data_IF_129314091594
#
_entry.id   IF_129314091594
#
_cell.length_a   1.000
_cell.length_b   1.000
_cell.length_c   1.000
_cell.angle_alpha   90.00
_cell.angle_beta   90.00
_cell.angle_gamma   90.00
#
_symmetry.space_group_name_H-M   'P 1'
#
loop_
_entity.id
_entity.type
_entity.pdbx_description
1 polymer ?
#
# COMPACT_ATOMS: atom_id res chain seq x y z
N UNK A 1 -28.21 25.80 22.24
CA UNK A 1 -28.26 25.40 21.62
C UNK A 1 -27.41 24.38 21.37
N UNK A 2 -28.18 22.83 21.96
CA UNK A 2 -27.55 22.11 21.76
C UNK A 2 -27.13 20.81 20.35
N UNK A 3 -25.65 21.16 20.73
CA UNK A 3 -25.18 20.21 19.32
C UNK A 3 -25.91 18.67 19.44
N UNK A 4 -26.58 18.19 18.55
CA UNK A 4 -27.53 17.20 18.43
C UNK A 4 -25.98 16.09 17.95
N UNK A 5 -24.94 15.86 19.11
CA UNK A 5 -24.01 14.30 18.88
C UNK A 5 -24.08 13.62 18.04
N UNK A 6 -25.27 13.42 17.24
CA UNK A 6 -25.61 12.06 16.90
C UNK A 6 -25.95 12.02 15.70
N UNK A 7 -25.66 12.97 14.46
CA UNK A 7 -26.09 13.10 13.36
C UNK A 7 -24.44 12.88 12.44
N UNK A 8 -24.27 11.46 12.11
CA UNK A 8 -23.47 11.33 10.84
C UNK A 8 -24.30 11.12 10.06
N UNK A 9 -23.87 11.86 8.82
CA UNK A 9 -24.10 12.25 7.13
C UNK A 9 -23.06 11.45 6.43
N UNK A 10 -23.28 10.55 5.76
CA UNK A 10 -22.60 9.64 4.64
C UNK A 10 -22.79 10.80 3.42
N UNK A 11 -22.46 11.84 2.71
CA UNK A 11 -22.56 12.31 1.79
C UNK A 11 -21.10 11.97 0.38
N UNK A 12 -21.81 11.61 -0.73
CA UNK A 12 -21.53 11.34 -1.97
C UNK A 12 -21.13 12.26 -2.88
N UNK A 13 -20.05 12.95 -3.16
CA UNK A 13 -19.82 13.93 -4.63
C UNK A 13 -19.78 13.37 -5.62
N UNK A 14 -20.30 13.56 -6.55
CA UNK A 14 -20.27 12.94 -7.89
C UNK A 14 -19.48 14.25 -8.88
N UNK A 15 -18.17 14.15 -8.76
CA UNK A 15 -16.97 15.21 -9.58
C UNK A 15 -16.15 14.13 -10.27
N UNK A 16 -15.86 14.22 -11.48
CA UNK A 16 -14.92 13.96 -12.41
C UNK A 16 -13.82 14.49 -11.88
N UNK A 17 -12.67 13.40 -11.34
CA UNK A 17 -11.62 14.05 -11.38
C UNK A 17 -10.24 13.71 -12.18
N UNK A 18 -9.18 14.62 -12.19
CA UNK A 18 -8.05 14.58 -13.08
C UNK A 18 -6.96 13.46 -12.42
N UNK A 19 -6.90 12.60 -13.09
CA UNK A 19 -5.28 11.65 -12.36
C UNK A 19 -4.13 12.16 -11.94
N UNK A 20 -3.96 11.43 -10.97
CA UNK A 20 -2.56 12.14 -10.83
C UNK A 20 -2.42 13.60 -10.34
N UNK A 21 -3.90 14.79 -9.74
CA UNK A 21 -3.76 15.63 -9.81
C UNK A 21 -3.95 16.26 -8.04
N UNK A 22 -3.90 16.88 -7.57
CA UNK A 22 -4.45 17.42 -6.21
C UNK A 22 -5.32 18.08 -6.21
N UNK A 23 -6.26 18.15 -5.06
CA UNK A 23 -7.20 18.71 -4.77
C UNK A 23 -7.35 18.91 -3.61
N UNK A 24 -8.30 20.06 -2.82
CA UNK A 24 -8.51 20.35 -1.76
C UNK A 24 -9.65 20.73 -1.33
N UNK A 25 -10.67 19.64 -0.98
CA UNK A 25 -11.83 19.24 0.02
C UNK A 25 -12.04 20.19 0.83
N UNK A 26 -12.85 21.48 1.09
CA UNK A 26 -13.38 22.51 1.56
C UNK A 26 -14.99 22.05 2.55
N UNK A 27 -15.30 22.26 3.70
CA UNK A 27 -16.57 21.70 4.23
C UNK A 27 -16.61 23.30 4.66
N UNK A 28 -17.63 23.97 4.47
CA UNK A 28 -17.67 25.69 4.91
C UNK A 28 -19.32 25.67 5.43
N UNK A 29 -19.50 26.45 6.59
CA UNK A 29 -20.95 26.49 7.52
C UNK A 29 -21.57 27.41 6.17
N UNK A 30 -22.61 27.22 6.49
CA UNK A 30 -23.76 27.76 5.20
C UNK A 30 -24.33 28.44 6.50
N UNK A 31 -23.72 29.79 7.05
CA UNK A 31 -24.85 30.82 7.77
C UNK A 31 -26.22 30.92 7.35
N UNK A 32 -27.22 30.90 8.23
CA UNK A 32 -28.65 30.74 8.27
C UNK A 32 -28.66 32.33 7.38
N UNK A 33 -29.31 32.65 6.11
CA UNK A 33 -29.47 34.21 5.68
C UNK A 33 -29.85 34.99 6.32
N UNK A 34 -30.83 34.17 7.38
CA UNK A 34 -31.12 35.32 8.23
C UNK A 34 -30.48 35.71 9.46
N UNK A 35 -29.39 34.90 9.69
CA UNK A 35 -28.56 35.76 10.41
C UNK A 35 -27.28 35.92 9.46
N UNK A 36 -27.29 37.26 9.95
CA UNK A 36 -26.21 38.45 9.33
C UNK A 36 -24.87 38.58 10.21
N UNK A 37 -23.92 36.96 10.10
CA UNK A 37 -23.01 36.74 10.62
C UNK A 37 -21.94 37.13 9.51
N UNK A 38 -20.82 37.91 9.27
CA UNK A 38 -19.87 37.52 8.07
C UNK A 38 -19.54 35.91 7.92
N UNK A 39 -19.25 35.66 6.63
CA UNK A 39 -18.91 34.32 6.61
C UNK A 39 -17.23 34.37 6.71
N UNK A 40 -17.24 32.84 7.72
CA UNK A 40 -15.95 32.71 8.29
C UNK A 40 -14.90 32.78 6.96
N UNK A 41 -13.47 33.32 7.60
CA UNK A 41 -12.93 33.37 6.36
C UNK A 41 -11.80 31.81 6.38
N UNK A 42 -12.55 31.06 7.47
CA UNK A 42 -12.12 29.68 7.52
C UNK A 42 -12.92 28.79 7.06
N UNK A 43 -12.44 27.63 6.25
CA UNK A 43 -13.62 26.45 6.33
C UNK A 43 -13.71 25.61 7.54
N UNK A 44 -14.83 25.55 7.49
CA UNK A 44 -14.68 23.98 8.93
C UNK A 44 -13.90 22.76 9.06
N UNK A 45 -13.80 22.59 7.69
CA UNK A 45 -12.94 21.44 7.63
C UNK A 45 -12.32 21.33 6.27
N UNK A 46 -10.69 21.06 6.57
CA UNK A 46 -9.99 21.12 4.97
C UNK A 46 -9.66 19.82 4.69
N UNK A 47 -9.47 19.00 4.03
CA UNK A 47 -8.25 18.16 3.37
C UNK A 47 -7.91 18.17 2.26
N UNK A 48 -6.56 18.08 2.25
CA UNK A 48 -5.56 17.69 1.18
C UNK A 48 -5.68 16.32 0.70
N UNK A 49 -6.28 15.78 -0.49
CA UNK A 49 -5.69 14.64 -1.48
C UNK A 49 -5.38 14.93 -2.94
N UNK A 50 -4.95 13.86 -3.17
CA UNK A 50 -4.02 13.34 -4.68
C UNK A 50 -4.47 12.30 -5.24
N UNK A 51 -5.23 12.52 -6.60
CA UNK A 51 -5.98 11.17 -6.89
C UNK A 51 -4.82 10.48 -7.52
N UNK A 52 -4.97 9.03 -7.85
CA UNK A 52 -4.46 7.84 -8.46
C UNK A 52 -4.07 8.33 -9.66
N UNK A 53 -3.54 7.47 -10.57
CA UNK A 53 -3.08 7.79 -11.76
C UNK A 53 -3.99 6.41 -12.17
N UNK A 54 -4.69 5.50 -11.10
CA UNK A 54 -5.56 4.28 -11.65
C UNK A 54 -6.54 4.54 -11.60
N UNK A 55 -8.18 4.13 -12.01
CA UNK A 55 -9.37 4.54 -11.98
C UNK A 55 -9.48 3.81 -10.42
N UNK A 56 -9.29 2.95 -10.31
CA UNK A 56 -9.21 2.08 -8.66
C UNK A 56 -8.46 1.20 -8.97
N UNK A 57 -8.33 0.18 -7.28
CA UNK A 57 -7.53 -0.48 -6.88
C UNK A 57 -7.35 -1.67 -7.95
N UNK A 58 -7.95 -2.36 -8.19
CA UNK A 58 -8.32 -3.63 -9.26
C UNK A 58 -7.12 -2.98 -10.44
N UNK A 59 -7.11 -2.05 -11.06
CA UNK A 59 -6.71 -1.32 -12.09
C UNK A 59 -5.16 -1.17 -11.47
N UNK A 60 -5.54 -0.36 -10.67
CA UNK A 60 -3.62 -0.55 -10.20
C UNK A 60 -3.09 -2.25 -9.98
N UNK A 61 -3.78 -3.22 -9.30
CA UNK A 61 -2.96 -4.16 -9.43
C UNK A 61 -3.09 -5.15 -10.42
N UNK A 62 -3.85 -4.72 -11.72
CA UNK A 62 -3.47 -5.29 -13.20
C UNK A 62 -2.38 -4.41 -13.76
N UNK A 63 -1.91 -3.02 -13.70
CA UNK A 63 -0.96 -2.44 -14.00
C UNK A 63 0.39 -3.11 -12.94
N UNK A 64 0.10 -3.28 -12.00
CA UNK A 64 1.28 -4.35 -11.01
C UNK A 64 1.61 -5.55 -11.78
N UNK A 65 1.06 -6.32 -12.17
CA UNK A 65 0.98 -7.56 -12.86
C UNK A 65 1.63 -7.47 -14.30
N UNK A 66 1.25 -6.41 -15.16
CA UNK A 66 1.70 -6.49 -16.36
C UNK A 66 3.19 -6.02 -16.27
N UNK A 67 3.68 -5.22 -14.92
CA UNK A 67 4.95 -5.23 -14.84
C UNK A 67 5.80 -6.02 -15.30
N UNK A 68 7.04 -5.26 -15.89
CA UNK A 68 8.16 -6.45 -16.11
C UNK A 68 8.67 -7.66 -15.11
N UNK A 69 8.66 -8.98 -15.17
CA UNK A 69 9.28 -9.65 -14.20
C UNK A 69 11.30 -9.55 -14.51
N UNK A 70 11.85 -9.46 -13.56
CA UNK A 70 13.24 -9.47 -13.42
C UNK A 70 13.45 -10.29 -12.88
N UNK A 71 14.89 -11.02 -13.11
CA UNK A 71 16.09 -11.71 -12.18
C UNK A 71 16.79 -11.01 -11.91
N UNK A 72 17.29 -10.90 -10.61
CA UNK A 72 18.46 -10.48 -10.51
C UNK A 72 20.04 -11.32 -9.37
N UNK A 73 20.60 -11.88 -9.46
CA UNK A 73 21.33 -12.66 -8.83
C UNK A 73 22.40 -11.69 -8.20
N UNK A 74 22.44 -11.68 -6.54
CA UNK A 74 22.95 -10.70 -5.51
C UNK A 74 24.12 -12.15 -4.87
N UNK A 75 25.21 -11.41 -4.94
CA UNK A 75 26.47 -12.37 -4.01
C UNK A 75 25.75 -12.65 -2.89
N UNK A 76 25.34 -11.31 -1.65
CA UNK A 76 25.01 -11.33 -0.41
C UNK A 76 23.94 -10.82 -0.43
N UNK A 77 22.51 -11.19 0.10
CA UNK A 77 21.14 -10.75 0.37
C UNK A 77 20.75 -10.39 1.42
N UNK A 78 21.89 -10.82 3.19
CA UNK A 78 21.72 -10.84 4.13
C UNK A 78 21.44 -9.22 4.42
N UNK A 79 22.08 -8.07 4.20
CA UNK A 79 21.42 -6.58 4.64
C UNK A 79 19.13 -6.59 4.14
N UNK A 80 19.38 -6.97 3.22
CA UNK A 80 17.88 -7.24 2.69
C UNK A 80 17.07 -8.31 3.66
N UNK A 81 17.25 -8.97 3.82
CA UNK A 81 16.83 -10.48 4.78
C UNK A 81 17.11 -9.98 5.92
N UNK A 82 17.58 -9.00 6.26
CA UNK A 82 18.02 -8.43 7.83
C UNK A 82 16.86 -6.99 8.60
N UNK A 83 16.09 -6.43 7.20
CA UNK A 83 15.62 -5.64 7.64
C UNK A 83 14.10 -6.25 8.42
N UNK A 84 13.83 -5.00 9.24
CA UNK A 84 11.90 -5.75 10.11
C UNK A 84 11.25 -5.91 9.11
N UNK A 85 10.08 -6.51 9.42
CA UNK A 85 8.66 -6.76 8.70
C UNK A 85 8.37 -5.74 9.16
N UNK A 86 6.98 -4.95 7.88
CA UNK A 86 6.58 -4.24 8.45
C UNK A 86 7.37 -2.53 7.38
N UNK A 87 6.98 -1.22 7.75
CA UNK A 87 7.36 0.05 7.35
C UNK A 87 9.10 0.04 7.76
N UNK A 88 9.94 0.24 6.91
CA UNK A 88 11.43 0.75 7.26
C UNK A 88 11.35 2.33 6.91
N UNK A 89 12.16 3.36 7.25
CA UNK A 89 12.73 4.08 6.56
C UNK A 89 13.55 4.11 5.20
N UNK A 90 13.25 4.91 4.10
CA UNK A 90 13.64 4.80 2.78
C UNK A 90 15.22 4.61 2.58
N UNK A 91 15.95 5.55 3.63
CA UNK A 91 17.08 5.30 3.28
C UNK A 91 17.83 4.14 4.50
N UNK A 92 16.82 3.15 5.38
CA UNK A 92 17.45 1.86 5.40
C UNK A 92 17.22 0.88 4.00
N UNK A 93 16.15 0.90 3.59
CA UNK A 93 15.78 0.10 2.94
C UNK A 93 16.74 0.61 1.54
N UNK A 94 17.22 1.52 0.90
CA UNK A 94 17.95 1.90 0.30
C UNK A 94 19.64 1.79 0.56
N UNK A 95 19.85 1.32 1.77
CA UNK A 95 21.03 1.17 2.19
C UNK A 95 21.43 -0.34 2.53
N UNK A 96 20.64 -1.01 2.63
CA UNK A 96 20.19 -2.87 2.17
C UNK A 96 20.41 -2.70 0.67
N UNK A 97 19.40 -2.07 0.09
CA UNK A 97 19.65 -2.67 -1.50
C UNK A 97 21.04 -2.02 -1.88
N UNK A 98 21.70 -1.16 -1.78
CA UNK A 98 23.51 -0.68 -1.92
C UNK A 98 24.20 -1.67 -1.71
N UNK A 99 23.95 -2.56 -0.05
CA UNK A 99 24.75 -3.58 0.08
C UNK A 99 24.84 -4.67 -0.29
N UNK A 100 23.30 -4.85 -0.85
CA UNK A 100 23.31 -6.27 -2.11
C UNK A 100 23.73 -6.03 -3.25
N UNK A 101 24.52 -4.82 -3.80
CA UNK A 101 25.04 -4.34 -4.50
C UNK A 101 24.42 -3.95 -5.94
N UNK A 102 22.85 -3.43 -5.23
CA UNK A 102 22.30 -2.93 -6.01
C UNK A 102 22.34 -1.37 -6.34
N UNK A 103 22.18 -0.59 -7.46
CA UNK A 103 23.07 -0.13 -8.49
C UNK A 103 22.46 1.38 -8.22
N UNK A 104 21.73 2.19 -8.93
CA UNK A 104 21.14 3.81 -9.28
C UNK A 104 19.67 3.47 -9.05
N UNK A 105 19.12 3.91 -7.60
CA UNK A 105 17.56 3.80 -7.57
C UNK A 105 16.64 4.77 -8.38
N UNK A 106 16.66 4.77 -9.64
CA UNK A 106 15.57 5.86 -10.38
C UNK A 106 13.99 5.28 -10.15
N UNK A 107 13.28 5.94 -9.89
CA UNK A 107 11.70 5.70 -9.60
C UNK A 107 11.57 5.37 -10.90
N UNK A 108 11.26 4.08 -11.20
CA UNK A 108 10.72 3.82 -12.15
C UNK A 108 8.99 4.49 -12.86
N UNK A 109 9.17 4.59 -13.97
CA UNK A 109 7.34 5.41 -14.29
C UNK A 109 6.50 4.29 -14.60
N UNK A 110 7.11 2.87 -14.58
CA UNK A 110 6.25 1.68 -14.91
C UNK A 110 6.49 0.94 -13.88
N UNK A 111 5.60 -0.05 -13.45
CA UNK A 111 6.06 -1.16 -12.02
C UNK A 111 6.85 -1.81 -13.19
N UNK A 112 8.13 -2.58 -11.81
CA UNK A 112 8.76 -3.63 -12.08
C UNK A 112 8.79 -4.57 -10.95
N UNK A 113 9.06 -5.62 -10.89
CA UNK A 113 9.05 -7.05 -10.36
C UNK A 113 10.44 -7.60 -10.22
N UNK A 114 11.00 -7.98 -9.37
CA UNK A 114 12.21 -8.40 -9.55
C UNK A 114 12.45 -9.77 -8.42
N UNK A 115 12.57 -10.70 -8.79
CA UNK A 115 13.42 -12.35 -8.09
C UNK A 115 14.85 -11.41 -7.76
N UNK A 116 15.17 -12.18 -6.39
CA UNK A 116 16.53 -11.51 -6.04
C UNK A 116 16.99 -13.09 -5.83
N UNK A 117 18.02 -13.70 -6.51
CA UNK A 117 19.19 -14.87 -6.17
C UNK A 117 20.21 -14.63 -5.44
N UNK A 118 20.33 -15.94 -4.88
CA UNK A 118 21.62 -15.79 -4.21
C UNK A 118 22.13 -17.34 -4.38
N UNK A 119 23.65 -17.27 -3.78
CA UNK A 119 24.27 -18.39 -3.66
C UNK A 119 24.39 -19.74 -4.64
N UNK A 120 24.60 -20.80 -4.43
CA UNK A 120 25.05 -21.73 -5.46
C UNK A 120 24.94 -22.88 -4.93
N UNK A 121 23.97 -23.60 -5.35
CA UNK A 121 23.10 -23.62 -6.85
C UNK A 121 22.03 -22.58 -6.07
N UNK A 122 21.46 -21.49 -7.35
CA UNK A 122 21.05 -20.28 -7.05
C UNK A 122 19.45 -20.82 -5.78
N UNK A 123 19.42 -19.67 -4.91
CA UNK A 123 18.32 -19.75 -4.38
C UNK A 123 17.43 -19.03 -4.62
N UNK A 124 16.08 -18.60 -4.26
CA UNK A 124 15.48 -17.45 -4.21
C UNK A 124 15.69 -16.71 -2.65
N UNK A 125 15.92 -15.57 -2.77
CA UNK A 125 15.76 -14.94 -1.26
C UNK A 125 14.60 -14.08 -0.88
N UNK A 126 14.47 -13.28 -1.76
CA UNK A 126 13.77 -12.11 -1.90
C UNK A 126 12.46 -11.61 -3.36
N UNK A 127 11.37 -11.19 -3.10
CA UNK A 127 10.96 -10.46 -4.56
C UNK A 127 10.86 -8.79 -4.26
N UNK A 128 11.36 -8.05 -5.27
CA UNK A 128 11.62 -6.45 -4.84
C UNK A 128 10.63 -6.10 -5.79
N UNK A 129 9.46 -5.57 -5.19
CA UNK A 129 8.05 -4.50 -5.97
C UNK A 129 8.31 -3.21 -5.92
N UNK A 130 8.08 -2.83 -7.21
CA UNK A 130 8.61 -1.74 -7.33
C UNK A 130 7.15 -1.12 -8.54
N UNK A 131 6.02 -0.69 -7.44
CA UNK A 131 4.86 -0.15 -8.63
C UNK A 131 4.91 1.46 -8.57
N UNK A 132 4.50 2.09 -9.33
CA UNK A 132 4.22 2.88 -10.01
C UNK A 132 3.20 4.27 -8.66
N UNK A 133 2.82 3.38 -7.73
CA UNK A 133 2.36 4.34 -6.92
C UNK A 133 2.15 3.65 -5.66
N UNK A 134 1.79 3.88 -4.55
CA UNK A 134 2.35 3.00 -2.90
C UNK A 134 1.26 2.22 -2.80
N UNK A 135 1.34 1.35 -2.99
CA UNK A 135 0.52 -0.07 -2.54
C UNK A 135 -0.11 0.12 -1.37
N UNK A 136 0.74 0.73 -0.34
CA UNK A 136 0.51 0.79 0.62
C UNK A 136 -0.44 2.06 1.51
N UNK A 137 -1.68 1.95 1.83
CA UNK A 137 -2.59 3.06 2.39
C UNK A 137 -2.74 3.03 3.53
N UNK A 138 -3.11 3.99 4.62
CA UNK A 138 -3.74 3.71 5.44
C UNK A 138 -5.36 5.07 4.84
N UNK A 139 -6.17 4.48 6.14
CA UNK A 139 -7.31 5.81 6.00
C UNK A 139 -7.27 5.95 7.99
N UNK A 140 -7.80 7.05 8.08
CA UNK A 140 -8.32 7.44 9.37
C UNK A 140 -10.16 6.84 9.57
N UNK A 141 -9.96 6.28 10.65
CA UNK A 141 -10.89 5.74 10.86
C UNK A 141 -11.56 6.09 12.25
N UNK A 142 -12.96 6.37 12.10
CA UNK A 142 -13.66 7.03 13.75
C UNK A 142 -13.52 5.49 14.41
N UNK A 143 -13.05 5.35 15.79
CA UNK A 143 -13.01 4.42 16.77
C UNK A 143 -13.84 4.49 17.83
N UNK A 144 -14.42 4.54 18.48
CA UNK A 144 -15.58 4.57 19.35
C UNK A 144 -14.35 3.97 20.80
N UNK A 145 -14.38 4.90 21.91
CA UNK A 145 -13.85 5.07 22.95
C UNK A 145 -14.15 5.48 23.90
N UNK A 146 -14.42 4.93 24.95
CA UNK A 146 -15.64 5.08 26.23
C UNK A 146 -14.28 5.01 27.37
N UNK A 147 -14.35 6.20 28.22
CA UNK A 147 -13.54 6.75 29.40
C UNK A 147 -14.29 7.85 30.07
N UNK A 148 -13.92 7.54 31.40
CA UNK A 148 -14.76 7.45 32.66
C UNK A 148 -16.39 8.36 32.13
N UNK A 149 -16.70 6.89 31.62
CA UNK A 149 -18.16 7.02 31.31
C UNK A 149 -18.60 8.22 30.29
N UNK A 150 -17.75 8.56 29.61
CA UNK A 150 -18.08 9.90 28.05
C UNK A 150 -17.88 8.14 27.11
N UNK A 151 -18.58 8.96 26.10
CA UNK A 151 -18.11 8.26 24.49
C UNK A 151 -17.57 9.07 24.07
N UNK A 152 -16.52 9.28 23.22
CA UNK A 152 -15.91 9.99 22.24
C UNK A 152 -15.09 9.03 20.81
N UNK A 153 -15.34 9.70 20.09
CA UNK A 153 -14.90 8.88 18.22
C UNK A 153 -13.80 9.36 18.30
N UNK A 154 -12.20 9.11 18.56
CA UNK A 154 -10.89 9.51 17.74
C UNK A 154 -10.89 8.43 16.63
N UNK A 155 -9.76 8.97 16.25
CA UNK A 155 -9.51 8.38 14.83
C UNK A 155 -7.94 7.99 14.72
N UNK A 156 -8.52 6.35 14.58
CA UNK A 156 -7.08 5.77 14.48
C UNK A 156 -6.69 5.21 12.70
N UNK A 157 -5.21 4.92 12.68
CA UNK A 157 -5.20 4.87 11.24
C UNK A 157 -5.02 3.49 10.91
N UNK A 158 -5.86 2.79 10.03
CA UNK A 158 -6.01 1.59 9.98
C UNK A 158 -5.37 1.29 7.93
N UNK A 159 -5.05 0.13 8.40
CA UNK A 159 -4.69 -0.11 6.92
C UNK A 159 -6.02 -0.59 5.19
N UNK A 160 -5.81 -0.04 4.46
CA UNK A 160 -6.87 0.34 3.62
C UNK A 160 -6.22 -0.62 2.36
N UNK A 161 -5.14 -0.51 2.02
CA UNK A 161 -4.27 -0.82 1.08
C UNK A 161 -3.29 -1.57 1.24
N UNK A 162 -2.92 -2.98 1.39
CA UNK A 162 -1.87 -3.33 1.56
C UNK A 162 -1.31 -4.74 0.14
N UNK A 163 -0.08 -5.08 0.17
CA UNK A 163 0.28 -6.69 -0.56
C UNK A 163 0.68 -7.78 0.25
N UNK A 164 -0.37 -8.90 0.14
CA UNK A 164 -0.36 -10.13 0.84
C UNK A 164 -0.19 -11.35 0.26
N UNK A 165 1.00 -12.11 0.64
CA UNK A 165 0.47 -13.53 -0.08
C UNK A 165 -0.91 -13.96 -0.10
N UNK A 166 -1.22 -14.99 -1.39
CA UNK A 166 -2.49 -15.74 -1.54
C UNK A 166 -2.45 -16.55 -0.49
N UNK A 167 -3.49 -17.01 0.21
CA UNK A 167 -3.80 -18.20 1.06
C UNK A 167 -3.21 -19.54 0.82
N UNK A 168 -2.66 -20.21 0.94
CA UNK A 168 -1.88 -21.03 0.69
C UNK A 168 -0.32 -21.70 -0.01
N UNK A 169 0.18 -20.34 -0.45
CA UNK A 169 1.21 -20.08 -0.64
C UNK A 169 2.75 -20.92 0.03
N UNK A 170 2.55 -20.04 0.98
CA UNK A 170 3.49 -20.36 2.20
C UNK A 170 4.98 -20.18 2.06
N UNK A 171 5.22 -19.73 1.13
CA UNK A 171 6.77 -19.22 0.91
C UNK A 171 7.52 -17.97 1.27
N UNK A 172 6.20 -16.76 1.73
CA UNK A 172 6.80 -15.96 2.18
C UNK A 172 6.69 -15.92 3.68
N UNK A 173 7.99 -14.82 4.07
CA UNK A 173 8.75 -14.89 5.75
C UNK A 173 7.81 -13.25 6.03
N UNK A 174 8.26 -12.55 5.34
CA UNK A 174 8.13 -11.04 5.69
C UNK A 174 7.75 -10.26 4.66
N UNK A 175 7.21 -9.16 4.37
CA UNK A 175 6.98 -8.16 3.54
C UNK A 175 7.62 -6.95 4.12
N UNK A 176 8.11 -6.21 3.54
CA UNK A 176 9.43 -4.89 4.07
C UNK A 176 8.81 -3.46 3.05
N UNK A 177 8.44 -2.77 3.20
CA UNK A 177 7.77 -1.45 2.74
C UNK A 177 8.74 -0.65 3.03
N UNK A 178 9.37 0.26 2.04
CA UNK A 178 10.00 1.51 2.12
C UNK A 178 9.13 2.49 2.75
N UNK A 179 9.20 3.82 3.64
CA UNK A 179 8.17 4.89 3.86
C UNK A 179 7.88 5.41 2.81
N UNK A 180 8.42 5.52 1.57
CA UNK A 180 7.71 6.37 0.35
C UNK A 180 6.56 5.33 -0.46
N UNK A 181 6.33 4.14 0.15
CA UNK A 181 4.98 3.40 -0.25
C UNK A 181 5.56 2.35 -1.61
N UNK A 182 6.17 3.14 -2.41
CA UNK A 182 6.87 2.69 -4.13
C UNK A 182 7.80 1.40 -3.98
N UNK A 183 8.24 0.89 -3.13
CA UNK A 183 9.21 -0.10 -2.83
C UNK A 183 9.34 -1.24 -2.08
N UNK A 184 8.56 -2.20 -1.89
CA UNK A 184 8.03 -3.33 -1.28
C UNK A 184 9.06 -4.63 -1.40
N UNK A 185 9.79 -5.02 -0.47
CA UNK A 185 10.81 -6.33 -0.36
C UNK A 185 9.96 -7.66 0.25
N UNK A 186 9.61 -8.56 -1.08
CA UNK A 186 8.77 -9.28 -0.08
C UNK A 186 9.77 -10.77 0.18
N UNK A 187 10.36 -10.89 1.48
CA UNK A 187 11.44 -11.93 1.94
C UNK A 187 11.00 -13.42 2.17
N UNK A 188 11.32 -14.02 1.02
CA UNK A 188 10.86 -15.54 0.79
C UNK A 188 11.76 -16.37 1.78
N UNK A 189 10.97 -17.50 2.36
CA UNK A 189 11.36 -18.57 3.36
C UNK A 189 13.12 -19.07 2.61
N UNK A 190 13.72 -20.44 3.46
CA UNK A 190 14.46 -21.14 3.26
C UNK A 190 13.49 -22.54 2.44
N UNK A 191 14.24 -22.86 1.32
CA UNK A 191 13.45 -23.81 0.52
C UNK A 191 11.86 -23.47 -0.61
N UNK A 192 11.95 -22.00 -1.10
CA UNK A 192 11.64 -21.27 -1.65
C UNK A 192 11.50 -21.97 -3.11
N UNK A 193 12.69 -22.57 -3.58
CA UNK A 193 12.99 -22.53 -4.92
C UNK A 193 12.20 -23.89 -5.47
N UNK A 194 11.61 -23.44 -6.73
CA UNK A 194 10.88 -24.83 -7.51
C UNK A 194 9.51 -24.56 -6.98
N UNK A 195 9.15 -23.37 -6.03
CA UNK A 195 7.98 -23.25 -5.68
C UNK A 195 7.14 -21.96 -6.19
N UNK A 196 5.99 -21.58 -6.09
CA UNK A 196 5.66 -20.32 -6.58
C UNK A 196 5.08 -19.34 -5.42
N UNK A 197 5.35 -18.24 -5.60
CA UNK A 197 4.80 -17.27 -5.22
C UNK A 197 3.90 -16.50 -5.43
N UNK A 198 2.68 -16.35 -4.89
CA UNK A 198 1.39 -15.61 -5.30
C UNK A 198 1.10 -14.51 -4.32
N UNK A 199 0.98 -13.24 -4.88
CA UNK A 199 1.27 -12.41 -4.49
C UNK A 199 -0.50 -11.31 -4.91
N UNK A 200 -0.85 -10.68 -3.65
CA UNK A 200 -2.19 -9.84 -3.91
C UNK A 200 -2.25 -8.25 -3.71
N UNK A 201 -2.65 -7.87 -4.21
CA UNK A 201 -3.39 -6.12 -3.38
C UNK A 201 -4.20 -6.68 -2.73
N UNK A 202 -4.59 -6.76 -1.65
CA UNK A 202 -6.02 -6.45 -0.73
C UNK A 202 -6.25 -5.44 -0.29
N UNK A 203 -7.59 -5.15 -0.47
CA UNK A 203 -8.49 -3.67 -0.52
C UNK A 203 -9.21 -4.13 1.12
N UNK A 204 -9.16 -4.24 2.54
CA UNK A 204 -9.46 -4.04 3.73
C UNK A 204 -10.62 -2.93 3.64
N UNK A 205 -12.29 -3.55 3.82
CA UNK A 205 -13.50 -2.74 4.09
C UNK A 205 -13.66 -2.39 5.49
N UNK A 206 -14.11 -1.40 5.69
CA UNK A 206 -14.64 -1.18 7.43
C UNK A 206 -15.97 -1.05 7.00
N UNK A 207 -16.51 -1.62 8.19
CA UNK A 207 -18.41 -1.72 8.20
C UNK A 207 -19.02 -0.33 8.32
N UNK A 208 -18.12 0.56 8.88
CA UNK A 208 -18.66 1.74 8.58
C UNK A 208 -19.24 2.95 7.15
N UNK A 209 -17.69 2.10 6.16
CA UNK A 209 -17.91 2.97 4.88
C UNK A 209 -18.29 2.01 4.06
N UNK A 210 -17.93 0.69 3.85
CA UNK A 210 -18.12 -0.30 2.64
C UNK A 210 -19.36 -1.11 3.65
N UNK A 211 -19.75 -1.22 4.50
CA UNK A 211 -20.55 -2.58 5.42
C UNK A 211 -19.83 -3.15 5.95
N UNK A 212 -20.45 -4.87 5.86
CA UNK A 212 -19.93 -5.98 6.07
C UNK A 212 -19.17 -7.01 5.34
N UNK A 213 -18.78 -6.23 3.75
CA UNK A 213 -18.42 -6.29 3.01
C UNK A 213 -16.69 -7.26 2.89
N UNK A 214 -16.63 -8.58 2.60
CA UNK A 214 -15.11 -8.95 2.81
C UNK A 214 -14.39 -8.14 2.30
N UNK A 215 -13.05 -8.34 2.56
CA UNK A 215 -12.24 -7.99 1.76
C UNK A 215 -11.97 -7.96 0.68
N UNK A 216 -11.29 -7.10 -0.65
CA UNK A 216 -11.42 -7.77 -2.10
C UNK A 216 -9.60 -7.82 -2.14
N UNK A 217 -9.43 -9.04 -3.30
CA UNK A 217 -8.46 -9.22 -3.83
C UNK A 217 -8.33 -9.45 -4.78
N UNK A 218 -6.80 -8.61 -5.33
CA UNK A 218 -6.54 -8.69 -6.77
C UNK A 218 -5.28 -9.28 -6.91
N UNK A 219 -4.59 -10.15 -7.80
CA UNK A 219 -3.79 -10.91 -8.10
C UNK A 219 -2.66 -9.77 -8.71
N UNK A 220 -1.36 -9.37 -8.07
CA UNK A 220 -0.46 -8.53 -8.86
C UNK A 220 0.80 -9.14 -9.34
N UNK A 221 1.20 -10.54 -8.71
CA UNK A 221 2.03 -11.33 -9.26
C UNK A 221 2.34 -13.14 -8.98
N UNK A 222 2.27 -13.69 -9.86
CA UNK A 222 2.43 -15.18 -10.04
C UNK A 222 3.65 -16.14 -9.99
N UNK A 223 4.50 -15.83 -9.59
CA UNK A 223 6.04 -16.07 -9.99
C UNK A 223 6.30 -17.53 -9.75
N UNK A 224 7.31 -18.40 -10.38
CA UNK A 224 7.67 -19.40 -10.42
C UNK A 224 8.88 -19.29 -10.31
N UNK A 225 9.63 -19.57 -8.87
CA UNK A 225 10.66 -19.93 -8.14
C UNK A 225 11.94 -20.76 -8.60
N UNK A 226 11.81 -20.81 -9.93
CA UNK A 226 13.45 -21.66 -10.36
C UNK A 226 14.16 -20.57 -10.89
N UNK A 227 15.23 -20.66 -11.04
CA UNK A 227 16.04 -20.38 -11.91
C UNK A 227 15.94 -20.20 -12.84
N UNK A 228 15.47 -18.92 -13.81
CA UNK A 228 15.33 -19.16 -15.06
C UNK A 228 16.57 -19.25 -16.61
N UNK A 229 17.96 -19.72 -15.74
CA UNK A 229 19.11 -19.95 -15.89
C UNK A 229 19.41 -21.35 -16.18
N UNK A 230 18.52 -21.91 -15.02
CA UNK A 230 19.04 -23.52 -14.92
C UNK A 230 17.68 -24.18 -15.41
N UNK A 231 16.98 -23.82 -16.62
CA UNK A 231 15.98 -24.76 -17.44
C UNK A 231 17.37 -25.31 -18.65
N UNK A 232 16.59 -26.68 -18.36
CA UNK A 232 18.03 -27.55 -19.75
C UNK A 232 17.09 -27.28 -20.99
N UNK A 233 17.68 -27.01 -21.77
CA UNK A 233 17.34 -26.82 -23.45
C UNK A 233 17.12 -28.06 -23.66
#
# INVERSE_FOLDING_TARGET
MGIDDSRHEVLTVKIDLTPSTGYVFDIEARTDPAVAAPPSPYPLFRRSFRTSRYADAQAMAAAIKAGKLGHRFVDDATALTGLPDGTVPDMAFEAALRAAGWGEFRRGTMPRTTVIWTGNPAQPSAILLEPAEPTWRQRQVAVKQVKDGVTAYVHESRIWLDIVEASGAGVVTKIVRASDGIRTLVVLGAGAGGKRALLNLRRTHHPLYEGDSAASVWPIAAIDLTAPWEDPA
#
